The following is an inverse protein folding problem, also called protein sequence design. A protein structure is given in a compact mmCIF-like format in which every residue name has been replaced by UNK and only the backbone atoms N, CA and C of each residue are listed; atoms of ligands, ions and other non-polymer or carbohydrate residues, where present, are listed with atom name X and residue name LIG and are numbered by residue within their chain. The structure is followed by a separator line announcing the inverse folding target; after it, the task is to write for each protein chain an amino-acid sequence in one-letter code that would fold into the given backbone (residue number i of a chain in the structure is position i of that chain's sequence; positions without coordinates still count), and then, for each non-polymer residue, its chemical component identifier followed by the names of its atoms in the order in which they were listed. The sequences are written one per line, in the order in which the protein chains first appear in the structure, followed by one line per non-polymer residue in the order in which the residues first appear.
data_IF_903680387136
#
_entry.id   IF_903680387136
#
_cell.length_a   1.000
_cell.length_b   1.000
_cell.length_c   1.000
_cell.angle_alpha   90.00
_cell.angle_beta   90.00
_cell.angle_gamma   90.00
#
_symmetry.space_group_name_H-M   'P 1'
#
loop_
_entity.id
_entity.type
_entity.pdbx_description
1 polymer ?
#
# COMPACT_ATOMS: atom_id res chain seq x y z
N UNK A 1 26.85 -11.40 -6.39
CA UNK A 1 25.25 -10.76 -6.73
C UNK A 1 24.06 -11.58 -5.62
N UNK A 2 23.95 -12.17 -5.79
CA UNK A 2 22.94 -12.79 -5.16
C UNK A 2 22.73 -12.49 -3.49
N UNK A 3 24.09 -12.70 -2.90
CA UNK A 3 24.31 -12.27 -1.48
C UNK A 3 24.47 -10.91 -1.14
N UNK A 4 24.37 -10.00 -2.35
CA UNK A 4 24.52 -8.53 -2.01
C UNK A 4 22.75 -8.65 -2.27
N UNK A 5 22.01 -8.62 -3.26
CA UNK A 5 20.42 -9.03 -2.67
C UNK A 5 19.56 -9.72 -1.29
N UNK A 6 20.54 -10.34 -1.43
CA UNK A 6 20.14 -10.92 0.43
C UNK A 6 20.39 -10.16 1.23
N UNK A 7 21.26 -9.81 1.56
CA UNK A 7 22.24 -8.64 2.45
C UNK A 7 20.82 -7.50 2.37
N UNK A 8 20.33 -6.72 1.15
CA UNK A 8 19.65 -5.58 1.33
C UNK A 8 18.52 -5.68 0.93
N UNK A 9 17.81 -7.09 0.85
CA UNK A 9 16.35 -8.08 1.67
C UNK A 9 16.26 -8.21 3.22
N UNK A 10 17.46 -7.62 3.89
CA UNK A 10 17.63 -7.89 5.62
C UNK A 10 17.41 -6.23 5.90
N UNK A 11 17.58 -5.68 4.73
CA UNK A 11 17.74 -4.08 5.87
C UNK A 11 15.62 -3.23 5.92
N UNK A 12 15.67 -2.91 6.78
CA UNK A 12 14.32 -2.17 6.93
C UNK A 12 14.29 -0.95 6.19
N UNK A 13 15.24 -0.36 6.14
CA UNK A 13 15.27 0.62 5.30
C UNK A 13 15.07 0.79 3.39
N UNK A 14 15.91 -0.58 2.88
CA UNK A 14 15.40 -0.82 1.31
C UNK A 14 14.21 -1.42 1.62
N UNK A 15 13.62 -2.25 2.43
CA UNK A 15 12.79 -3.05 1.93
C UNK A 15 11.56 -1.94 2.14
N UNK A 16 11.56 -0.81 2.97
CA UNK A 16 10.29 0.03 2.90
C UNK A 16 10.50 0.78 1.65
N UNK A 17 11.37 1.31 1.40
CA UNK A 17 11.92 2.20 0.07
C UNK A 17 10.93 0.97 -1.02
N UNK A 18 11.63 0.05 -1.06
CA UNK A 18 10.80 -0.85 -1.98
C UNK A 18 9.39 -1.14 -2.23
N UNK A 19 8.93 -1.22 -1.01
CA UNK A 19 7.41 -1.27 -1.43
C UNK A 19 6.63 -0.40 -1.02
N UNK A 20 6.93 0.82 -0.70
CA UNK A 20 6.12 2.41 -0.52
C UNK A 20 5.60 2.50 -1.75
N UNK A 21 5.82 2.21 -2.82
CA UNK A 21 5.32 3.02 -3.96
C UNK A 21 3.93 1.98 -3.88
N UNK A 22 3.95 0.95 -3.48
CA UNK A 22 2.40 0.25 -3.49
C UNK A 22 1.50 0.26 -3.03
N UNK A 23 1.16 1.04 -1.48
CA UNK A 23 -0.17 2.06 -1.14
C UNK A 23 -0.56 3.33 -1.35
N UNK A 24 1.20 3.82 -2.50
CA UNK A 24 1.08 5.07 -2.87
C UNK A 24 0.51 5.51 -4.76
N UNK A 25 1.59 4.99 -5.16
CA UNK A 25 1.39 5.42 -6.84
C UNK A 25 0.28 3.50 -7.09
N UNK A 26 0.51 2.38 -6.90
CA UNK A 26 -0.02 1.02 -6.99
C UNK A 26 -1.58 1.47 -6.20
N UNK A 27 -1.76 1.93 -5.60
CA UNK A 27 -3.24 2.66 -5.65
C UNK A 27 -3.81 3.54 -5.70
N UNK A 28 -3.29 4.28 -6.18
CA UNK A 28 -3.61 5.20 -7.02
C UNK A 28 -4.16 4.72 -8.24
N UNK A 29 -3.37 3.95 -8.50
CA UNK A 29 -3.76 3.32 -10.41
C UNK A 29 -4.91 2.30 -10.32
N UNK A 30 -4.83 1.55 -8.94
CA UNK A 30 -6.19 0.67 -9.07
C UNK A 30 -7.39 2.01 -8.84
N UNK A 31 -7.50 2.66 -8.02
CA UNK A 31 -8.29 3.72 -8.28
C UNK A 31 -8.73 4.44 -9.16
N UNK A 32 -7.97 4.67 -10.03
CA UNK A 32 -8.01 4.73 -11.64
C UNK A 32 -8.93 3.50 -12.56
N UNK A 33 -8.02 2.66 -12.61
CA UNK A 33 -8.54 1.10 -12.91
C UNK A 33 -10.69 1.24 -12.60
N UNK A 34 -10.27 1.16 -11.10
CA UNK A 34 -11.91 1.12 -10.91
C UNK A 34 -12.71 2.66 -11.09
N UNK A 35 -12.09 3.36 -11.16
CA UNK A 35 -12.83 4.18 -11.85
C UNK A 35 -13.35 3.40 -13.29
N UNK A 36 -12.58 3.54 -14.49
CA UNK A 36 -12.57 3.12 -15.73
C UNK A 36 -13.68 2.25 -15.91
N UNK A 37 -13.46 0.96 -14.67
CA UNK A 37 -14.23 -0.39 -15.11
C UNK A 37 -15.64 -0.11 -14.11
N UNK A 38 -15.75 1.11 -13.54
CA UNK A 38 -17.08 1.56 -13.36
C UNK A 38 -18.07 1.79 -14.02
N UNK A 39 -17.24 2.81 -15.09
CA UNK A 39 -18.34 3.25 -15.89
C UNK A 39 -18.24 2.26 -17.36
N UNK A 40 -17.49 1.54 -17.52
CA UNK A 40 -17.57 0.44 -18.12
C UNK A 40 -18.73 -0.87 -17.81
N UNK A 41 -19.35 -0.77 -16.27
CA UNK A 41 -19.79 -1.56 -16.36
C UNK A 41 -19.60 -3.05 -16.63
N UNK A 42 -17.96 -3.24 -16.01
CA UNK A 42 -17.62 -4.69 -16.57
C UNK A 42 -16.85 -5.06 -15.42
N UNK A 43 -17.53 -6.09 -14.52
CA UNK A 43 -17.64 -6.73 -13.37
C UNK A 43 -16.19 -7.37 -13.14
N UNK A 44 -15.72 -8.12 -13.99
CA UNK A 44 -14.48 -8.57 -14.15
C UNK A 44 -12.91 -7.40 -14.37
N UNK A 45 -13.39 -6.28 -14.78
CA UNK A 45 -12.92 -5.35 -14.76
C UNK A 45 -13.06 -4.39 -13.50
N UNK A 46 -13.74 -4.36 -12.63
CA UNK A 46 -13.99 -3.85 -10.89
C UNK A 46 -13.40 -4.97 -10.17
N UNK A 47 -13.53 -6.24 -10.74
CA UNK A 47 -12.45 -7.12 -9.41
C UNK A 47 -11.22 -6.77 -9.43
N UNK A 48 -10.83 -7.01 -10.53
CA UNK A 48 -9.21 -6.97 -11.05
C UNK A 48 -8.28 -5.68 -10.67
N UNK A 49 -9.49 -4.51 -10.48
CA UNK A 49 -9.00 -3.26 -10.19
C UNK A 49 -9.13 -2.93 -8.83
N UNK A 50 -10.33 -3.79 -8.29
CA UNK A 50 -9.86 -3.57 -6.88
C UNK A 50 -9.43 -4.86 -6.16
N UNK A 51 -9.05 -6.25 -6.62
CA UNK A 51 -7.85 -6.37 -6.14
C UNK A 51 -6.31 -5.71 -6.32
N UNK A 52 -6.00 -4.82 -6.96
CA UNK A 52 -5.29 -3.39 -7.45
C UNK A 52 -5.26 -2.36 -5.97
N UNK A 53 -6.56 -2.13 -5.48
CA UNK A 53 -6.67 -1.34 -4.64
C UNK A 53 -6.30 -2.09 -3.06
N UNK A 54 -7.09 -3.57 -3.52
CA UNK A 54 -6.75 -4.30 -1.98
C UNK A 54 -5.08 -4.42 -1.63
N UNK A 55 -4.63 -4.65 -2.68
CA UNK A 55 -3.09 -5.10 -2.24
C UNK A 55 -2.37 -4.15 -2.09
N UNK A 56 -2.73 -2.64 -3.25
CA UNK A 56 -2.26 -1.12 -2.60
C UNK A 56 -2.62 -1.10 -1.00
N UNK A 57 -3.55 -1.79 -0.29
CA UNK A 57 -4.02 -0.51 0.39
C UNK A 57 -3.63 -1.88 1.77
N UNK A 58 -3.26 -3.03 1.52
CA UNK A 58 -3.08 -4.17 2.93
C UNK A 58 -1.30 -3.87 2.91
N UNK A 59 -0.69 -3.82 1.47
CA UNK A 59 0.70 -3.19 1.52
C UNK A 59 1.04 -1.98 2.33
N UNK A 60 0.51 -1.38 3.02
CA UNK A 60 0.55 -0.22 3.74
C UNK A 60 1.22 -0.57 5.07
N UNK A 61 0.44 -2.50 5.95
CA UNK A 61 0.96 -2.29 6.99
C UNK A 61 2.53 -2.68 7.11
N UNK A 62 2.82 -3.43 5.83
CA UNK A 62 4.89 -3.87 5.94
C UNK A 62 4.99 -2.57 5.54
N UNK A 63 4.66 -1.60 5.14
CA UNK A 63 5.41 -0.05 4.70
C UNK A 63 5.40 0.42 5.68
N UNK A 64 4.53 0.75 6.36
CA UNK A 64 4.92 1.21 8.44
C UNK A 64 5.63 0.58 8.96
N UNK A 65 5.85 -0.97 9.27
CA UNK A 65 6.61 -1.35 10.13
C UNK A 65 8.21 -1.36 9.32
N UNK A 66 8.00 -1.24 8.67
CA UNK A 66 9.30 -1.22 8.02
C UNK A 66 10.26 0.26 8.05
N UNK A 67 9.21 1.04 8.17
CA UNK A 67 9.75 2.24 8.14
C UNK A 67 10.07 2.83 9.60
N UNK A 68 9.23 2.16 10.91
CA UNK A 68 9.23 2.34 11.77
C UNK A 68 10.53 1.62 12.61
N UNK A 69 10.91 0.50 11.65
CA UNK A 69 12.35 0.02 12.03
C UNK A 69 13.55 0.39 11.70
N UNK A 70 13.02 1.27 10.35
CA UNK A 70 14.30 1.96 9.89
C UNK A 70 14.42 3.43 10.00
N UNK A 71 13.43 4.07 10.33
CA UNK A 71 13.32 5.15 11.39
C UNK A 71 14.62 6.52 12.15
N UNK A 72 15.19 5.27 13.20
CA UNK A 72 16.42 6.49 13.55
C UNK A 72 17.73 5.69 12.60
N UNK A 73 18.39 5.24 12.01
CA UNK A 73 18.77 4.62 10.91
C UNK A 73 18.70 5.93 9.93
N UNK A 74 17.62 5.96 8.89
CA UNK A 74 17.22 7.16 8.11
C UNK A 74 17.51 8.36 8.68
N UNK A 75 17.21 8.68 10.30
CA UNK A 75 17.11 10.01 10.42
C UNK A 75 18.91 10.41 10.78
N UNK A 76 19.79 9.36 11.18
CA UNK A 76 21.44 9.28 11.43
C UNK A 76 21.68 9.78 10.28
N UNK A 77 21.23 9.46 8.86
CA UNK A 77 22.06 10.11 7.61
C UNK A 77 21.17 11.12 6.94
N UNK A 78 20.38 11.68 7.32
CA UNK A 78 19.49 13.13 6.78
C UNK A 78 20.18 14.09 7.57
N UNK A 79 20.16 15.37 6.75
CA UNK A 79 20.48 16.58 7.57
C UNK A 79 19.13 16.94 7.73
N UNK A 80 19.53 18.49 8.44
CA UNK A 80 18.05 18.79 9.25
C UNK A 80 16.98 19.06 8.56
N UNK A 81 16.91 19.48 7.32
CA UNK A 81 15.41 19.28 6.23
C UNK A 81 14.86 17.88 6.02
N UNK A 82 15.96 17.16 5.82
CA UNK A 82 15.30 15.52 5.78
C UNK A 82 15.24 15.25 6.97
N UNK A 83 15.36 15.21 7.86
CA UNK A 83 14.94 14.77 9.37
C UNK A 83 13.54 14.93 9.55
N UNK A 84 13.33 16.87 9.15
CA UNK A 84 12.04 17.25 9.53
C UNK A 84 11.10 17.10 8.39
N UNK A 85 11.40 16.20 7.41
CA UNK A 85 10.65 15.79 6.07
C UNK A 85 10.27 14.19 6.49
N UNK A 86 11.35 13.67 7.31
CA UNK A 86 10.90 12.21 7.66
C UNK A 86 10.30 12.05 8.83
N UNK A 87 10.12 13.14 9.83
CA UNK A 87 9.30 13.43 10.84
C UNK A 87 7.81 13.10 10.31
N UNK A 88 7.61 14.27 10.03
CA UNK A 88 6.31 14.59 8.91
C UNK A 88 5.96 13.22 7.99
N UNK A 89 6.66 12.81 7.55
CA UNK A 89 6.59 11.28 6.94
C UNK A 89 5.75 10.31 7.99
N UNK A 90 6.68 10.48 9.23
CA UNK A 90 6.08 9.20 10.46
C UNK A 90 4.57 9.52 10.40
N UNK A 91 4.53 11.13 11.07
CA UNK A 91 3.39 11.30 11.65
C UNK A 91 2.06 10.92 11.02
N UNK A 92 2.23 11.46 9.27
CA UNK A 92 1.02 11.30 8.59
C UNK A 92 1.22 9.76 8.10
N UNK A 93 2.12 8.41 8.62
CA UNK A 93 1.85 7.31 8.32
C UNK A 93 1.31 6.80 9.66
N UNK A 94 1.63 7.13 10.62
CA UNK A 94 0.92 7.19 11.62
C UNK A 94 -0.67 7.59 12.00
N UNK A 95 -0.79 8.08 11.72
CA UNK A 95 -2.07 9.33 11.67
C UNK A 95 -3.05 8.76 10.67
N UNK A 96 -2.78 8.19 9.49
CA UNK A 96 -3.94 7.66 8.43
C UNK A 96 -3.84 6.24 8.00
N UNK A 97 -2.80 5.26 8.47
CA UNK A 97 -2.57 4.38 8.80
C UNK A 97 -3.90 2.98 8.67
N UNK A 98 -4.98 3.56 9.55
CA UNK A 98 -6.61 3.49 9.74
C UNK A 98 -7.81 3.27 8.47
N UNK A 99 -7.10 4.12 7.90
CA UNK A 99 -7.65 4.26 6.66
C UNK A 99 -7.16 3.23 5.34
N UNK A 100 -6.17 3.25 5.30
CA UNK A 100 -5.78 2.28 4.61
C UNK A 100 -6.01 0.29 5.00
N UNK A 101 -6.54 0.24 6.48
CA UNK A 101 -7.31 -0.83 6.51
C UNK A 101 -8.73 -0.77 6.46
N UNK A 102 -9.62 0.08 6.35
CA UNK A 102 -10.61 0.13 6.35
C UNK A 102 -10.75 0.01 4.97
N UNK A 103 -10.22 0.55 3.91
CA UNK A 103 -9.83 0.08 2.62
C UNK A 103 -9.96 -1.14 2.30
N UNK A 104 -8.97 -1.54 2.92
CA UNK A 104 -8.49 -3.03 2.48
C UNK A 104 -9.88 -3.90 2.85
N UNK A 105 -10.25 -3.69 4.18
CA UNK A 105 -11.76 -4.24 4.42
C UNK A 105 -13.07 -3.92 3.47
N UNK A 106 -12.84 -2.78 2.97
CA UNK A 106 -14.02 -2.68 2.19
C UNK A 106 -13.35 -2.96 0.54
N UNK A 107 -12.75 -2.72 0.27
CA UNK A 107 -12.32 -3.59 -0.74
C UNK A 107 -12.36 -5.28 -0.65
N UNK A 108 -11.91 -5.86 0.10
CA UNK A 108 -12.24 -7.47 0.37
C UNK A 108 -13.61 -7.73 0.28
N UNK A 109 -14.65 -6.66 1.12
CA UNK A 109 -16.17 -6.56 1.03
C UNK A 109 -16.30 -6.85 -0.24
N UNK A 110 -15.99 -5.59 -1.29
CA UNK A 110 -16.67 -5.40 -2.30
C UNK A 110 -16.74 -6.53 -3.27
N UNK A 111 -15.40 -7.45 -3.58
CA UNK A 111 -15.18 -8.53 -4.08
C UNK A 111 -15.83 -9.58 -3.64
N UNK A 112 -16.05 -10.07 -2.29
CA UNK A 112 -16.34 -11.42 -1.64
C UNK A 112 -18.14 -10.89 -1.82
N UNK A 113 -18.66 -10.11 -1.23
CA UNK A 113 -20.24 -10.13 -0.44
C UNK A 113 -20.90 -9.92 -2.03
N UNK A 114 -20.93 -9.77 -3.10
CA UNK A 114 -21.61 -9.91 -4.65
C UNK A 114 -21.43 -10.98 -5.35
N UNK A 115 -20.15 -12.19 -4.78
CA UNK A 115 -20.00 -13.63 -5.29
C UNK A 115 -21.49 -14.02 -4.28
N UNK A 116 -20.90 -14.22 -3.13
CA UNK A 116 -22.04 -15.49 -2.42
C UNK A 116 -23.51 -14.92 -2.67
N UNK A 117 -23.26 -13.84 -3.19
CA UNK A 117 -25.07 -13.32 -3.82
C UNK A 117 -25.01 -13.26 -5.90
N UNK A 118 -24.89 -14.36 -6.08
CA UNK A 118 -25.31 -13.93 -7.48
C UNK A 118 -26.68 -14.53 -7.19
N UNK A 119 -26.97 -13.82 -7.74
CA UNK A 119 -28.46 -14.28 -8.08
C UNK A 119 -28.74 -15.60 -8.88
N UNK A 120 -29.15 -16.55 -8.58
CA UNK A 120 -29.86 -17.71 -9.75
C UNK A 120 -30.25 -16.53 -11.24
N UNK A 121 -29.64 -16.96 -12.02
CA UNK A 121 -30.38 -16.66 -12.86
C UNK A 121 -30.81 -18.07 -13.54
#
# INVERSE_FOLDING_TARGET
MIETLLRDLRQPEYIHVLINPLPTYGLAMGWVGLVIAFFLKSRRAQIATLALVLIGAISAWPVYEFGQQSYDRVLSMADTDGQAWLDEHQDRAQDLIYFFYALALLSAAAIVVPMKWSKSS
#
